data_IF_400057104317
#
_entry.id   IF_400057104317
#
_cell.length_a   1.000
_cell.length_b   1.000
_cell.length_c   1.000
_cell.angle_alpha   90.00
_cell.angle_beta   90.00
_cell.angle_gamma   90.00
#
_symmetry.space_group_name_H-M   'P 1'
#
loop_
_entity.id
_entity.type
_entity.pdbx_description
1 polymer ?
#
# COMPACT_ATOMS: atom_id res chain seq x y z
N UNK A 1 -5.04 27.88 11.93
CA UNK A 1 -3.61 27.06 11.38
C UNK A 1 -3.91 27.26 9.96
N UNK A 2 -2.74 27.65 8.26
CA UNK A 2 -3.62 27.68 7.59
C UNK A 2 -2.76 26.18 6.92
N UNK A 3 -3.93 26.00 6.07
CA UNK A 3 -3.54 24.80 5.31
C UNK A 3 -3.20 25.11 3.23
N UNK A 4 -1.97 24.51 3.00
CA UNK A 4 -2.18 25.00 1.42
C UNK A 4 -1.95 23.34 0.69
N UNK A 5 -2.28 23.21 -0.07
CA UNK A 5 -2.65 21.94 -1.14
C UNK A 5 -1.98 22.66 -2.15
N UNK A 6 -1.13 21.24 -2.16
CA UNK A 6 -0.28 20.85 -3.78
C UNK A 6 -1.00 20.14 -4.65
N UNK A 7 -0.47 20.01 -5.79
CA UNK A 7 -0.99 18.64 -7.17
C UNK A 7 -2.48 18.75 -7.21
N UNK A 8 -2.94 20.05 -7.24
CA UNK A 8 -4.32 20.65 -8.06
C UNK A 8 -3.81 20.49 -9.68
N UNK A 9 -2.63 20.83 -9.95
CA UNK A 9 -2.36 21.45 -11.35
C UNK A 9 -2.44 19.80 -11.88
N UNK A 10 -1.90 18.03 -11.38
CA UNK A 10 -2.07 17.28 -11.69
C UNK A 10 -3.49 16.45 -11.77
N UNK A 11 -4.83 17.12 -11.26
CA UNK A 11 -5.74 16.86 -11.31
C UNK A 11 -6.57 16.91 -13.10
N UNK A 12 -6.39 15.57 -13.44
CA UNK A 12 -6.65 15.07 -15.21
C UNK A 12 -8.31 15.01 -15.31
N UNK A 13 -9.14 15.78 -15.79
CA UNK A 13 -10.28 15.51 -16.19
C UNK A 13 -10.99 15.00 -16.72
N UNK A 14 -10.36 14.71 -17.96
CA UNK A 14 -10.26 14.03 -18.95
C UNK A 14 -10.00 12.43 -18.85
N UNK A 15 -9.07 11.83 -18.22
CA UNK A 15 -8.25 11.01 -17.53
C UNK A 15 -9.43 9.74 -16.84
N UNK A 16 -9.99 11.17 -16.11
CA UNK A 16 -10.93 10.63 -14.90
C UNK A 16 -12.42 10.31 -15.46
N UNK A 17 -12.95 11.29 -16.64
CA UNK A 17 -14.10 10.73 -17.18
C UNK A 17 -13.78 9.08 -18.09
N UNK A 18 -12.73 8.86 -19.00
CA UNK A 18 -12.23 7.57 -19.57
C UNK A 18 -12.28 6.54 -18.11
N UNK A 19 -11.90 6.66 -17.00
CA UNK A 19 -11.96 5.57 -16.16
C UNK A 19 -12.70 5.24 -15.74
N UNK A 20 -13.52 6.48 -15.54
CA UNK A 20 -14.80 5.82 -15.07
C UNK A 20 -15.91 5.28 -15.94
N UNK A 21 -16.67 4.04 -15.51
CA UNK A 21 -17.98 3.62 -15.88
C UNK A 21 -19.28 3.92 -15.61
N UNK A 22 -19.87 4.92 -16.14
CA UNK A 22 -20.94 5.46 -15.24
C UNK A 22 -22.13 4.37 -15.75
N UNK A 23 -21.47 3.36 -16.31
CA UNK A 23 -23.09 2.05 -16.29
C UNK A 23 -22.86 0.84 -15.56
N UNK A 24 -21.93 1.21 -14.91
CA UNK A 24 -21.61 -0.14 -13.81
C UNK A 24 -21.01 0.60 -12.25
N UNK A 25 -20.96 2.02 -12.33
CA UNK A 25 -19.99 2.68 -11.41
C UNK A 25 -18.99 2.35 -10.74
N UNK A 26 -18.43 1.26 -11.63
CA UNK A 26 -16.87 0.99 -11.13
C UNK A 26 -15.90 2.30 -12.17
N UNK A 27 -14.40 2.59 -11.12
CA UNK A 27 -13.57 3.11 -11.22
C UNK A 27 -14.00 4.01 -11.06
N UNK A 28 -14.26 4.17 -9.34
CA UNK A 28 -14.61 5.19 -8.41
C UNK A 28 -13.05 5.86 -8.19
N UNK A 29 -12.94 7.31 -8.54
CA UNK A 29 -11.92 7.70 -8.56
C UNK A 29 -11.56 9.17 -6.90
N UNK A 30 -11.21 8.04 -6.01
CA UNK A 30 -10.88 8.36 -4.86
C UNK A 30 -9.06 9.08 -4.02
N UNK A 31 -8.73 10.18 -5.00
CA UNK A 31 -7.38 10.81 -4.73
C UNK A 31 -6.42 10.72 -3.38
N UNK A 32 -5.57 10.59 -3.11
CA UNK A 32 -4.69 10.56 -1.81
C UNK A 32 -4.08 11.46 -1.00
N UNK A 33 -4.37 12.30 -0.62
CA UNK A 33 -4.23 12.97 0.25
C UNK A 33 -3.16 13.08 1.70
N UNK A 34 -2.04 13.23 1.44
CA UNK A 34 -0.96 12.64 1.71
C UNK A 34 -0.52 14.05 3.00
N UNK A 35 -0.11 14.12 4.06
CA UNK A 35 -0.34 14.88 5.12
C UNK A 35 1.42 14.92 5.09
N UNK A 36 1.92 16.26 4.94
CA UNK A 36 3.39 16.60 4.52
C UNK A 36 4.03 17.72 5.17
N UNK A 37 5.46 17.82 6.05
CA UNK A 37 5.69 19.02 6.52
C UNK A 37 5.33 18.99 8.14
N UNK A 38 4.67 18.04 8.69
CA UNK A 38 4.16 18.73 9.82
C UNK A 38 4.91 18.35 11.01
N UNK A 39 5.42 19.08 11.74
CA UNK A 39 6.10 19.40 13.22
C UNK A 39 5.37 18.31 13.95
N UNK A 40 5.74 17.86 15.11
CA UNK A 40 4.80 17.51 16.39
C UNK A 40 4.49 18.38 17.22
N UNK A 41 4.74 19.57 16.59
CA UNK A 41 3.95 21.08 17.11
C UNK A 41 2.95 21.25 16.71
N UNK A 42 2.95 21.09 15.31
CA UNK A 42 1.71 21.37 14.13
C UNK A 42 0.87 20.39 14.83
N UNK A 43 0.84 19.01 14.72
CA UNK A 43 0.29 17.81 15.19
C UNK A 43 -0.84 17.96 16.81
N UNK A 44 -0.18 18.85 17.78
CA UNK A 44 -0.86 19.07 18.90
C UNK A 44 -1.69 20.43 18.89
N UNK A 45 -1.11 21.50 18.30
CA UNK A 45 -1.63 22.58 17.80
C UNK A 45 -3.08 22.13 17.14
N UNK A 46 -2.68 21.15 16.44
CA UNK A 46 -4.33 21.00 15.22
C UNK A 46 -5.15 19.55 16.23
N UNK A 47 -4.85 19.11 16.67
CA UNK A 47 -5.46 17.49 17.69
C UNK A 47 -6.16 18.45 19.13
N UNK A 48 -5.80 19.46 19.38
CA UNK A 48 -6.82 20.15 20.05
C UNK A 48 -7.25 21.25 19.88
N UNK A 49 -7.75 21.63 18.63
CA UNK A 49 -8.34 22.78 18.05
C UNK A 49 -9.63 22.24 17.74
N UNK A 50 -10.76 22.04 17.61
CA UNK A 50 -12.03 21.46 16.95
C UNK A 50 -12.37 22.93 15.49
N UNK A 51 -11.84 23.50 16.44
CA UNK A 51 -11.88 24.59 14.86
C UNK A 51 -10.71 24.38 13.38
N UNK A 52 -9.89 23.70 14.10
CA UNK A 52 -9.25 23.45 12.88
C UNK A 52 -8.86 22.32 12.01
N UNK A 53 -9.88 21.39 13.07
CA UNK A 53 -10.09 20.01 12.70
C UNK A 53 -11.75 20.02 11.72
N UNK A 54 -12.22 21.03 11.99
CA UNK A 54 -13.38 21.11 11.02
C UNK A 54 -13.20 21.96 9.95
N UNK A 55 -12.40 22.67 10.48
CA UNK A 55 -11.72 23.96 8.94
C UNK A 55 -10.73 23.03 8.05
N UNK A 56 -10.11 22.15 8.34
CA UNK A 56 -9.32 21.00 7.50
C UNK A 56 -10.37 19.98 6.47
N UNK A 57 -10.94 19.57 7.43
CA UNK A 57 -12.22 18.68 6.79
C UNK A 57 -13.22 19.22 5.74
N UNK A 58 -13.23 20.54 6.08
CA UNK A 58 -13.84 21.39 5.21
C UNK A 58 -13.52 21.50 3.67
N UNK A 59 -11.56 21.90 3.99
CA UNK A 59 -11.12 22.19 2.77
C UNK A 59 -11.25 20.96 1.98
N UNK A 60 -10.86 19.65 2.55
CA UNK A 60 -10.50 18.56 1.61
C UNK A 60 -12.23 18.22 1.21
N UNK A 61 -12.79 18.34 2.14
CA UNK A 61 -14.53 18.23 0.90
C UNK A 61 -14.78 18.95 0.06
N UNK A 62 -14.66 20.59 0.29
CA UNK A 62 -14.56 21.61 -0.90
C UNK A 62 -13.86 20.73 -1.85
N UNK A 63 -12.80 20.27 -2.09
CA UNK A 63 -12.06 19.90 -2.83
C UNK A 63 -12.55 18.72 -3.69
N UNK A 64 -12.89 17.75 -2.97
CA UNK A 64 -14.16 16.29 -3.47
C UNK A 64 -15.06 17.01 -4.17
N UNK A 65 -15.73 18.18 -3.73
CA UNK A 65 -16.87 18.95 -4.55
C UNK A 65 -16.16 19.38 -5.95
N UNK A 66 -15.56 20.68 -5.96
CA UNK A 66 -15.20 21.02 -6.42
C UNK A 66 -14.09 20.24 -8.08
N UNK A 67 -13.41 19.08 -8.16
CA UNK A 67 -13.27 18.25 -8.96
C UNK A 67 -14.19 17.04 -9.34
N UNK A 68 -15.47 16.79 -8.18
CA UNK A 68 -15.96 16.04 -8.59
C UNK A 68 -15.62 14.13 -8.04
N UNK A 69 -14.55 14.62 -7.12
CA UNK A 69 -14.51 12.76 -6.65
C UNK A 69 -14.95 12.30 -6.11
N UNK A 70 -15.12 11.12 -6.04
CA UNK A 70 -15.67 9.71 -5.50
C UNK A 70 -15.53 9.74 -3.87
N UNK A 71 -14.36 10.42 -3.56
CA UNK A 71 -14.11 10.02 -1.90
C UNK A 71 -12.94 10.65 -2.13
N UNK A 72 -11.89 10.20 -1.01
CA UNK A 72 -10.57 10.76 -0.23
C UNK A 72 -10.17 9.54 -0.26
N UNK A 73 -8.31 9.71 -0.08
CA UNK A 73 -7.93 8.70 0.55
C UNK A 73 -6.98 9.27 1.07
N UNK A 74 -6.91 9.40 2.69
CA UNK A 74 -5.95 10.32 3.62
C UNK A 74 -4.80 8.97 3.85
N UNK A 75 -3.83 9.79 4.00
CA UNK A 75 -2.25 9.37 4.58
C UNK A 75 -1.87 10.49 5.51
N UNK A 76 -1.71 9.98 6.65
CA UNK A 76 -1.70 10.87 7.40
C UNK A 76 -0.65 10.22 8.76
N UNK A 77 0.42 9.49 8.25
CA UNK A 77 1.54 8.26 9.44
C UNK A 77 0.98 8.10 10.39
N UNK A 78 0.52 8.43 11.07
CA UNK A 78 -0.52 8.10 12.60
C UNK A 78 -1.77 8.40 12.43
N UNK A 79 -2.68 7.87 11.85
CA UNK A 79 -4.54 7.82 11.93
C UNK A 79 -4.85 7.91 13.20
N UNK A 80 -4.55 7.46 13.91
CA UNK A 80 -4.94 7.48 15.49
C UNK A 80 -4.85 8.44 16.10
N UNK A 81 -3.89 9.77 16.17
CA UNK A 81 -3.81 10.82 16.38
C UNK A 81 -4.34 11.74 15.70
N UNK A 82 -5.08 11.41 15.00
CA UNK A 82 -6.05 11.98 13.58
C UNK A 82 -7.42 11.34 13.65
N UNK A 83 -7.89 10.79 14.64
CA UNK A 83 -9.09 10.17 14.86
C UNK A 83 -10.46 10.92 14.59
N UNK A 84 -10.59 12.28 15.75
CA UNK A 84 -11.69 13.33 15.26
C UNK A 84 -11.52 13.75 14.27
N UNK A 85 -10.32 14.38 13.07
CA UNK A 85 -10.42 14.72 12.09
C UNK A 85 -10.88 13.57 11.06
N UNK A 86 -10.77 12.18 11.15
CA UNK A 86 -11.47 10.99 10.57
C UNK A 86 -12.76 11.33 10.48
N UNK A 87 -13.13 11.37 11.71
CA UNK A 87 -14.62 10.75 11.61
C UNK A 87 -14.91 12.20 11.42
N UNK A 88 -15.16 13.74 11.81
CA UNK A 88 -15.25 14.98 11.38
C UNK A 88 -15.62 14.71 9.73
N UNK A 89 -14.28 14.58 8.76
CA UNK A 89 -14.08 14.40 7.43
C UNK A 89 -15.13 13.11 7.27
N UNK A 90 -14.95 12.31 7.57
CA UNK A 90 -16.32 10.98 7.31
C UNK A 90 -17.50 11.77 7.04
N UNK A 91 -18.09 12.40 7.61
CA UNK A 91 -19.58 12.72 8.67
C UNK A 91 -19.80 13.19 7.33
N UNK A 92 -18.66 14.62 6.89
CA UNK A 92 -19.11 15.58 5.74
C UNK A 92 -19.28 14.89 4.44
N UNK A 93 -18.29 13.97 4.07
CA UNK A 93 -18.31 12.53 2.47
C UNK A 93 -19.08 12.17 2.51
N UNK A 94 -20.05 11.60 4.16
CA UNK A 94 -21.17 11.01 3.57
C UNK A 94 -22.21 11.79 3.03
N UNK A 95 -22.40 12.96 3.45
CA UNK A 95 -23.61 14.13 3.12
C UNK A 95 -23.77 13.93 1.61
N UNK A 96 -22.96 13.48 1.19
CA UNK A 96 -23.04 13.44 -0.54
C UNK A 96 -22.39 11.75 -1.05
N UNK A 97 -22.47 11.09 -0.29
CA UNK A 97 -22.66 9.71 -0.68
C UNK A 97 -20.99 9.44 -1.32
N UNK A 98 -19.89 10.49 -0.62
CA UNK A 98 -18.71 10.48 -0.89
C UNK A 98 -17.70 8.79 -0.13
N UNK A 99 -16.75 8.55 -0.44
CA UNK A 99 -16.15 7.58 0.71
C UNK A 99 -14.78 8.32 1.11
N UNK A 100 -14.68 7.68 2.31
CA UNK A 100 -13.13 7.75 2.97
C UNK A 100 -12.36 6.49 2.84
N UNK A 101 -11.25 6.64 2.60
CA UNK A 101 -10.56 5.35 2.45
C UNK A 101 -9.35 6.00 3.58
N UNK A 102 -8.76 5.14 4.64
CA UNK A 102 -7.51 5.59 5.36
C UNK A 102 -6.11 4.59 5.56
N UNK A 103 -5.36 5.41 4.61
CA UNK A 103 -4.07 4.75 4.78
C UNK A 103 -3.65 4.00 6.19
N UNK A 104 -2.99 3.03 6.55
CA UNK A 104 -2.58 2.04 7.91
C UNK A 104 -1.18 1.61 7.77
N UNK A 105 -0.13 2.64 8.18
CA UNK A 105 0.98 1.42 8.29
C UNK A 105 0.44 0.05 8.91
N UNK A 106 2.20 -0.76 8.50
CA UNK A 106 1.56 -1.98 9.14
C UNK A 106 2.02 -1.89 10.76
N UNK A 107 1.38 -3.14 11.68
CA UNK A 107 1.33 -3.08 12.83
C UNK A 107 2.23 -3.59 13.31
N UNK A 108 3.45 -3.15 13.28
CA UNK A 108 4.98 -2.85 14.42
C UNK A 108 4.24 -3.00 15.59
N UNK A 109 5.50 -3.71 16.54
CA UNK A 109 5.30 -3.81 17.73
C UNK A 109 5.62 -2.00 18.70
N UNK A 110 6.27 -1.82 18.20
CA UNK A 110 5.52 0.38 18.34
C UNK A 110 4.19 0.20 18.32
N UNK A 111 4.17 0.14 16.85
CA UNK A 111 2.34 0.75 16.75
C UNK A 111 1.52 -0.05 16.84
N UNK A 112 1.21 -1.02 17.69
CA UNK A 112 0.40 -1.38 18.60
C UNK A 112 -0.05 -0.71 19.49
N UNK A 113 0.71 0.23 20.06
CA UNK A 113 0.19 1.01 21.54
C UNK A 113 -0.31 2.12 20.62
N UNK A 114 -0.74 2.94 19.11
CA UNK A 114 -0.86 3.93 18.76
C UNK A 114 -2.71 2.87 18.08
N UNK A 115 -2.17 2.73 17.58
CA UNK A 115 -3.50 1.43 17.16
C UNK A 115 -4.09 0.34 17.32
N UNK A 116 -4.59 0.08 18.69
CA UNK A 116 -5.23 -0.83 19.27
C UNK A 116 -6.47 -1.40 18.42
N UNK A 117 -6.69 -2.89 18.27
CA UNK A 117 -8.24 -2.96 18.15
C UNK A 117 -9.66 -2.36 18.10
N UNK A 118 -9.25 -1.98 19.40
CA UNK A 118 -10.83 -1.30 19.73
C UNK A 118 -10.70 0.61 19.04
N UNK A 119 -9.21 0.78 19.22
CA UNK A 119 -9.10 2.71 18.00
C UNK A 119 -9.86 1.92 16.99
N UNK A 120 -9.40 0.37 16.71
CA UNK A 120 -9.78 0.24 14.99
C UNK A 120 -10.84 0.47 14.93
N UNK A 121 -11.57 -0.86 15.50
CA UNK A 121 -13.12 -0.80 15.60
C UNK A 121 -14.40 0.82 16.09
N UNK A 122 -13.72 1.31 16.69
CA UNK A 122 -14.27 2.76 16.98
C UNK A 122 -14.15 3.78 15.45
N UNK A 123 -13.11 3.23 14.55
CA UNK A 123 -12.59 4.45 13.52
C UNK A 123 -13.76 3.36 12.18
N UNK A 124 -14.04 2.43 12.49
CA UNK A 124 -14.04 1.56 11.12
C UNK A 124 -15.88 1.76 11.31
N UNK A 125 -16.37 2.42 12.21
CA UNK A 125 -17.74 2.78 12.09
C UNK A 125 -18.18 4.25 11.71
N UNK A 126 -17.26 4.55 11.07
CA UNK A 126 -16.84 6.15 10.57
C UNK A 126 -16.45 5.74 9.10
N UNK A 127 -15.46 4.84 8.64
CA UNK A 127 -14.29 4.86 7.81
C UNK A 127 -14.59 3.92 6.09
N UNK A 128 -15.36 3.94 5.08
CA UNK A 128 -14.85 3.28 4.47
C UNK A 128 -14.40 2.07 4.21
N UNK A 129 -13.08 2.59 4.29
CA UNK A 129 -12.02 1.19 3.91
C UNK A 129 -10.97 1.80 4.68
N UNK A 130 -10.13 0.50 5.19
CA UNK A 130 -8.33 0.94 5.52
C UNK A 130 -7.40 0.43 4.24
N UNK A 131 -6.80 0.87 3.93
CA UNK A 131 -5.45 0.93 2.86
C UNK A 131 -4.55 0.66 3.68
N UNK A 132 -4.26 -0.99 4.51
CA UNK A 132 -2.96 -1.25 5.26
C UNK A 132 -1.64 -1.33 4.07
N UNK A 133 -0.50 -0.67 4.63
CA UNK A 133 0.78 -1.14 4.13
C UNK A 133 1.19 -2.41 4.58
N UNK A 134 1.16 -3.39 3.96
CA UNK A 134 1.69 -4.57 4.34
C UNK A 134 2.49 -4.83 3.27
N UNK A 135 3.73 -3.92 2.61
CA UNK A 135 4.52 -3.96 2.41
C UNK A 135 5.99 -3.56 2.72
N UNK A 136 7.19 -3.03 2.39
CA UNK A 136 8.83 -2.55 2.64
C UNK A 136 8.72 -3.17 3.92
N UNK A 137 8.55 -4.75 4.25
CA UNK A 137 9.07 -5.16 5.49
C UNK A 137 10.35 -5.21 5.33
N UNK A 138 10.92 -5.68 4.73
CA UNK A 138 12.69 -5.62 5.03
C UNK A 138 13.47 -4.17 4.34
N UNK A 139 13.25 -3.08 4.22
CA UNK A 139 13.22 -1.62 3.12
C UNK A 139 14.20 -1.40 4.19
N UNK A 140 14.19 -1.40 5.58
CA UNK A 140 14.81 -0.95 6.73
C UNK A 140 16.87 -1.57 6.23
N UNK A 141 16.32 -2.84 5.96
CA UNK A 141 17.53 -3.98 5.93
C UNK A 141 18.24 -4.07 4.82
N UNK A 142 19.55 -3.16 4.86
CA UNK A 142 20.94 -3.41 3.44
C UNK A 142 21.23 -4.52 3.34
N UNK A 143 20.75 -5.83 4.02
CA UNK A 143 21.23 -6.59 3.20
C UNK A 143 20.03 -8.21 3.48
N UNK A 144 18.98 -7.23 3.17
CA UNK A 144 17.70 -7.69 2.30
C UNK A 144 16.53 -8.69 2.71
N UNK A 145 15.46 -8.83 2.36
CA UNK A 145 14.72 -9.80 2.68
C UNK A 145 13.68 -9.57 1.62
N UNK A 146 12.54 -10.47 2.15
CA UNK A 146 11.37 -10.34 1.51
C UNK A 146 10.50 -8.98 1.83
N UNK A 147 9.49 -8.62 1.07
CA UNK A 147 8.47 -7.21 0.79
C UNK A 147 7.90 -7.73 1.59
N UNK A 148 7.37 -8.44 1.58
CA UNK A 148 5.48 -8.66 2.55
C UNK A 148 5.31 -10.27 2.94
N UNK A 149 6.33 -10.25 3.52
CA UNK A 149 5.97 -11.85 4.35
C UNK A 149 4.59 -12.21 4.77
N UNK A 150 4.40 -13.71 3.76
CA UNK A 150 2.51 -13.63 4.33
C UNK A 150 1.91 -13.85 5.70
N UNK A 151 2.99 -14.33 6.32
CA UNK A 151 2.37 -14.84 7.67
C UNK A 151 2.71 -13.34 8.31
N UNK A 152 3.29 -12.52 8.05
CA UNK A 152 3.13 -10.93 8.74
C UNK A 152 2.08 -10.12 8.47
N UNK A 153 1.78 -10.87 6.87
CA UNK A 153 0.31 -9.89 6.34
C UNK A 153 -0.62 -10.51 7.36
N UNK A 154 -1.29 -12.06 7.51
CA UNK A 154 -1.74 -12.51 8.68
C UNK A 154 -1.68 -11.96 9.76
N UNK A 155 -0.89 -12.11 10.56
CA UNK A 155 -0.52 -11.22 11.99
C UNK A 155 -1.32 -9.80 12.01
N UNK A 156 -0.76 -9.05 11.06
CA UNK A 156 -1.58 -7.71 10.75
C UNK A 156 -3.15 -7.98 10.89
N UNK A 157 -3.88 -8.30 9.96
CA UNK A 157 -5.43 -8.76 10.04
C UNK A 157 -5.89 -8.85 11.28
N UNK A 158 -5.30 -10.67 11.59
CA UNK A 158 -5.90 -10.74 12.91
C UNK A 158 -5.62 -9.81 13.95
N UNK A 159 -4.43 -9.56 14.55
CA UNK A 159 -4.64 -8.13 14.93
C UNK A 159 -5.29 -7.38 15.14
N UNK A 160 -5.65 -6.08 14.26
CA UNK A 160 -6.52 -5.12 13.89
C UNK A 160 -7.59 -5.33 13.93
N UNK A 161 -8.57 -6.59 13.17
CA UNK A 161 -10.18 -6.68 12.58
C UNK A 161 -10.43 -8.18 13.85
N UNK A 162 -11.70 -7.89 13.47
CA UNK A 162 -12.53 -8.98 14.12
C UNK A 162 -13.98 -8.90 13.14
N UNK A 163 -14.40 -10.33 13.09
CA UNK A 163 -15.78 -10.79 12.39
C UNK A 163 -16.64 -9.43 12.06
N UNK A 164 -16.28 -8.50 12.73
CA UNK A 164 -17.77 -7.55 11.99
C UNK A 164 -16.97 -6.15 11.35
N UNK A 165 -15.84 -6.11 11.41
CA UNK A 165 -15.03 -4.78 10.71
C UNK A 165 -13.68 -5.43 9.72
N UNK A 166 -13.52 -6.80 9.69
CA UNK A 166 -12.63 -7.27 8.80
C UNK A 166 -12.81 -7.01 7.29
N UNK A 167 -14.16 -6.99 6.84
CA UNK A 167 -14.22 -6.43 5.40
C UNK A 167 -13.85 -4.82 5.24
N UNK A 168 -13.96 -4.17 6.14
CA UNK A 168 -13.06 -2.81 5.91
C UNK A 168 -11.55 -2.73 5.51
N UNK A 169 -11.09 -3.54 6.18
CA UNK A 169 -9.81 -3.65 5.61
C UNK A 169 -8.92 -4.01 4.15
N UNK A 170 -7.92 -3.37 3.82
CA UNK A 170 -7.79 -3.82 2.08
C UNK A 170 -6.03 -3.82 2.40
N UNK A 171 -5.43 -5.10 2.63
CA UNK A 171 -4.10 -5.48 2.34
C UNK A 171 -3.60 -5.24 1.48
N UNK A 172 -2.71 -4.33 1.43
CA UNK A 172 -1.59 -3.89 0.51
C UNK A 172 -0.24 -4.68 0.14
N UNK A 173 -0.54 -4.36 -1.76
CA UNK A 173 0.59 -5.98 -2.66
C UNK A 173 1.04 -4.50 -3.41
N UNK A 174 2.55 -4.83 -3.23
CA UNK A 174 3.94 -3.92 -4.08
C UNK A 174 4.25 -4.84 -5.19
N UNK A 175 3.85 -3.77 -6.30
CA UNK A 175 4.14 -4.21 -7.31
C UNK A 175 5.33 -3.76 -8.35
N UNK A 176 6.31 -3.70 -7.36
CA UNK A 176 7.72 -3.31 -7.59
C UNK A 176 8.61 -4.55 -6.91
N UNK A 177 9.70 -4.54 -7.20
CA UNK A 177 10.53 -4.96 -6.74
C UNK A 177 11.99 -4.47 -5.52
N UNK A 178 12.55 -4.84 -5.14
CA UNK A 178 13.53 -4.33 -4.10
C UNK A 178 14.96 -4.80 -3.96
N UNK A 179 15.87 -3.89 -4.83
CA UNK A 179 17.32 -4.19 -4.56
C UNK A 179 17.82 -3.90 -3.46
N UNK A 180 19.67 -5.08 -2.95
CA UNK A 180 19.83 -4.68 -1.63
C UNK A 180 21.05 -5.34 -2.17
N UNK A 181 21.87 -4.26 -1.54
CA UNK A 181 23.60 -4.53 -1.66
C UNK A 181 23.95 -3.56 -0.65
N UNK A 182 24.85 -4.73 0.32
CA UNK A 182 25.49 -3.86 1.66
C UNK A 182 25.91 -2.18 1.85
N UNK A 183 26.60 -2.09 0.81
CA UNK A 183 27.03 -0.80 0.30
C UNK A 183 26.21 0.17 -0.11
N UNK A 184 24.73 -0.30 0.14
CA UNK A 184 24.04 1.32 -0.68
C UNK A 184 22.65 0.99 -0.11
N UNK A 185 22.00 2.03 0.38
CA UNK A 185 20.69 2.08 0.55
C UNK A 185 19.93 0.89 -0.27
N UNK A 186 18.94 0.08 0.41
CA UNK A 186 17.89 -0.42 -0.34
C UNK A 186 16.88 0.49 -1.97
N UNK A 187 17.04 -0.33 -2.49
CA UNK A 187 16.62 0.64 -3.83
C UNK A 187 15.39 -0.23 -4.49
N UNK A 188 14.10 0.42 -4.51
CA UNK A 188 13.02 0.00 -5.20
C UNK A 188 13.15 0.30 -6.75
N UNK A 189 12.69 -1.24 -7.80
CA UNK A 189 13.11 -1.66 -8.76
C UNK A 189 11.36 -1.61 -9.12
N UNK A 190 11.10 -0.89 -10.59
CA UNK A 190 10.15 -1.48 -11.64
C UNK A 190 10.44 -2.39 -12.36
N UNK A 191 9.11 -3.54 -12.62
CA UNK A 191 9.74 -4.83 -12.70
C UNK A 191 9.95 -5.11 -13.82
N UNK A 192 10.02 -3.97 -15.34
CA UNK A 192 10.61 -4.01 -16.30
C UNK A 192 11.65 -3.61 -16.15
N UNK A 193 12.49 -3.45 -15.51
CA UNK A 193 14.09 -3.37 -15.04
C UNK A 193 14.52 -4.89 -15.01
N UNK A 194 13.11 -5.71 -13.68
CA UNK A 194 13.61 -6.79 -13.54
C UNK A 194 14.29 -7.47 -14.37
N UNK A 195 12.76 -8.02 -15.37
CA UNK A 195 13.14 -8.77 -16.51
C UNK A 195 14.16 -7.98 -17.12
N UNK A 196 14.54 -6.84 -17.25
CA UNK A 196 16.05 -6.91 -18.31
C UNK A 196 17.35 -7.73 -17.46
N UNK A 197 17.30 -7.43 -16.12
CA UNK A 197 18.27 -7.96 -15.30
C UNK A 197 18.57 -9.36 -15.55
N UNK A 198 17.03 -10.26 -15.04
CA UNK A 198 17.07 -11.77 -15.22
C UNK A 198 17.79 -11.96 -17.19
N UNK A 199 17.79 -11.00 -17.82
CA UNK A 199 18.16 -11.58 -19.25
C UNK A 199 19.43 -12.04 -19.57
N UNK A 200 19.89 -11.22 -18.31
CA UNK A 200 21.84 -11.30 -18.64
C UNK A 200 22.25 -12.65 -18.04
N UNK A 201 23.35 -13.51 -19.23
CA UNK A 201 23.69 -14.68 -19.13
C UNK A 201 24.39 -14.88 -17.65
N UNK A 202 23.94 -15.98 -16.81
CA UNK A 202 24.21 -16.27 -15.61
C UNK A 202 25.58 -17.17 -15.74
N UNK A 203 26.55 -17.40 -15.08
CA UNK A 203 27.38 -18.04 -15.36
C UNK A 203 27.31 -19.82 -14.84
N UNK A 204 26.65 -20.20 -13.62
CA UNK A 204 26.33 -21.24 -12.80
C UNK A 204 24.59 -21.06 -13.03
N UNK A 205 24.59 -22.65 -14.20
CA UNK A 205 23.64 -23.23 -13.85
C UNK A 205 23.22 -23.89 -11.97
N UNK A 206 22.67 -23.64 -11.53
CA UNK A 206 22.58 -23.69 -9.91
C UNK A 206 21.50 -24.79 -10.15
N UNK A 207 22.04 -26.45 -10.37
CA UNK A 207 21.35 -27.72 -10.11
C UNK A 207 20.32 -27.64 -8.90
N UNK A 208 19.38 -27.82 -9.28
CA UNK A 208 18.49 -28.66 -8.54
C UNK A 208 17.35 -29.23 -8.86
N UNK A 209 17.30 -30.61 -7.98
CA UNK A 209 16.38 -31.80 -8.72
C UNK A 209 15.12 -31.66 -9.05
N UNK A 210 14.75 -32.31 -9.61
CA UNK A 210 13.31 -32.83 -10.52
C UNK A 210 12.31 -32.71 -9.73
N UNK A 211 10.96 -31.68 -10.06
CA UNK A 211 9.89 -32.08 -9.21
C UNK A 211 8.54 -30.63 -9.24
N UNK A 212 9.30 -29.26 -9.60
CA UNK A 212 7.92 -28.66 -9.56
C UNK A 212 8.46 -27.13 -10.65
N UNK A 213 6.94 -27.00 -11.18
CA UNK A 213 6.92 -25.98 -12.38
C UNK A 213 7.74 -24.57 -12.19
N UNK A 214 7.82 -23.98 -13.45
CA UNK A 214 7.90 -22.70 -13.46
C UNK A 214 9.78 -21.66 -13.11
N UNK A 215 10.54 -21.21 -14.34
CA UNK A 215 11.56 -20.54 -13.82
C UNK A 215 13.03 -20.91 -13.01
N UNK A 216 14.37 -21.70 -13.83
CA UNK A 216 15.22 -22.56 -12.95
C UNK A 216 16.50 -20.81 -12.81
N UNK A 217 15.35 -19.65 -13.01
CA UNK A 217 16.25 -18.70 -12.56
C UNK A 217 16.15 -17.81 -11.32
N UNK A 218 14.57 -18.07 -10.29
CA UNK A 218 14.46 -17.67 -9.39
C UNK A 218 14.39 -18.49 -8.07
N UNK A 219 14.82 -18.26 -6.99
CA UNK A 219 14.57 -18.85 -5.43
C UNK A 219 13.64 -18.61 -4.72
N UNK A 220 12.14 -19.81 -4.30
CA UNK A 220 11.56 -19.37 -3.83
C UNK A 220 11.75 -19.59 -2.30
N UNK A 221 11.13 -18.21 -1.73
CA UNK A 221 11.27 -18.52 0.07
C UNK A 221 9.60 -19.23 0.32
N UNK A 222 9.78 -20.56 0.70
CA UNK A 222 8.50 -21.11 1.27
C UNK A 222 7.74 -19.76 2.63
N UNK A 223 8.55 -19.64 3.19
CA UNK A 223 8.27 -18.81 4.35
C UNK A 223 7.36 -17.55 4.13
N UNK A 224 8.21 -16.59 3.28
CA UNK A 224 7.35 -15.29 2.71
C UNK A 224 6.35 -15.70 1.83
N UNK A 225 6.81 -16.42 1.13
CA UNK A 225 5.95 -17.09 -0.20
C UNK A 225 6.26 -15.54 -1.06
N UNK A 226 7.56 -15.48 -1.24
CA UNK A 226 8.06 -14.72 -2.34
C UNK A 226 9.77 -15.30 -2.96
N UNK A 227 9.77 -14.59 -4.22
CA UNK A 227 11.01 -14.85 -5.29
C UNK A 227 12.15 -13.84 -5.20
N UNK A 228 13.18 -14.33 -5.06
CA UNK A 228 14.58 -13.80 -5.36
C UNK A 228 15.72 -13.99 -5.99
N UNK A 229 16.66 -13.27 -6.33
CA UNK A 229 17.81 -13.77 -7.27
C UNK A 229 19.04 -12.89 -6.83
N UNK A 230 20.11 -13.80 -7.15
CA UNK A 230 21.19 -12.64 -6.90
C UNK A 230 21.22 -11.81 -7.95
N UNK A 231 21.21 -10.46 -8.29
CA UNK A 231 21.43 -9.52 -9.48
C UNK A 231 23.24 -9.55 -9.79
N UNK A 232 23.55 -9.85 -11.32
CA UNK A 232 24.72 -10.16 -11.36
C UNK A 232 24.99 -8.69 -12.83
N UNK A 233 26.11 -8.59 -12.78
CA UNK A 233 26.44 -7.73 -13.95
C UNK A 233 26.95 -8.77 -14.94
N UNK A 234 27.49 -8.29 -16.41
CA UNK A 234 27.88 -8.67 -17.69
C UNK A 234 29.25 -9.09 -17.45
N UNK A 235 30.05 -8.80 -16.53
CA UNK A 235 31.26 -9.58 -16.07
C UNK A 235 31.25 -11.02 -15.16
N UNK A 236 29.67 -10.84 -14.61
CA UNK A 236 29.67 -12.09 -13.60
C UNK A 236 29.95 -11.46 -12.00
N UNK A 237 30.19 -10.23 -11.87
CA UNK A 237 30.13 -10.04 -10.20
C UNK A 237 28.62 -9.44 -9.52
N UNK A 238 28.53 -10.00 -8.37
CA UNK A 238 27.27 -9.35 -8.01
C UNK A 238 27.34 -8.18 -7.54
N UNK A 239 25.53 -8.04 -8.33
CA UNK A 239 25.33 -6.50 -7.93
C UNK A 239 24.31 -6.45 -6.66
N UNK A 240 24.32 -7.56 -6.12
CA UNK A 240 22.61 -7.70 -4.90
C UNK A 240 22.38 -8.32 -5.12
N UNK A 241 21.47 -8.70 -4.34
CA UNK A 241 19.96 -9.21 -3.94
C UNK A 241 18.68 -9.10 -4.27
N UNK A 242 17.79 -9.03 -5.29
CA UNK A 242 16.23 -8.76 -5.41
C UNK A 242 15.60 -9.77 -5.40
N UNK A 243 14.56 -8.51 -4.55
CA UNK A 243 13.63 -9.81 -3.93
C UNK A 243 12.00 -8.77 -4.94
N UNK A 244 11.26 -9.81 -5.32
CA UNK A 244 10.05 -9.54 -6.27
C UNK A 244 9.15 -10.08 -6.14
N UNK A 245 7.60 -9.42 -6.45
CA UNK A 245 6.28 -10.44 -6.38
C UNK A 245 6.32 -10.96 -8.10
N UNK A 246 5.46 -12.22 -8.18
CA UNK A 246 5.89 -13.14 -9.12
C UNK A 246 4.16 -13.82 -9.11
N UNK A 247 3.32 -14.04 -10.16
CA UNK A 247 1.99 -14.49 -10.36
C UNK A 247 1.67 -15.35 -9.32
N UNK A 248 2.84 -16.31 -8.82
CA UNK A 248 2.62 -17.22 -7.76
C UNK A 248 2.52 -16.51 -5.92
N UNK A 249 3.30 -15.45 -5.94
CA UNK A 249 3.05 -14.43 -4.88
C UNK A 249 2.24 -13.27 -4.29
N UNK A 250 1.60 -13.15 -5.58
CA UNK A 250 -0.01 -12.44 -5.49
C UNK A 250 -0.89 -13.41 -5.61
N UNK A 251 -0.79 -14.06 -6.39
CA UNK A 251 -2.33 -15.33 -6.15
C UNK A 251 -2.23 -15.63 -4.58
N UNK A 252 -0.98 -16.20 -3.87
CA UNK A 252 -1.24 -16.61 -3.03
C UNK A 252 -1.93 -15.62 -1.44
N UNK A 253 -1.52 -13.98 -1.97
CA UNK A 253 -2.10 -12.95 -1.43
C UNK A 253 -3.65 -12.60 -1.51
N UNK A 254 -3.90 -13.16 -2.67
CA UNK A 254 -5.05 -12.35 -3.11
C UNK A 254 -6.08 -14.04 -2.63
N UNK A 255 -5.43 -14.94 -2.14
CA UNK A 255 -6.56 -15.94 -1.87
C UNK A 255 -6.52 -15.72 -0.10
N UNK A 256 -5.28 -15.55 0.54
CA UNK A 256 -5.57 -14.81 1.84
C UNK A 256 -6.53 -13.88 2.04
N UNK A 257 -6.41 -13.29 1.19
CA UNK A 257 -6.88 -12.18 1.32
C UNK A 257 -8.64 -12.35 1.11
N UNK A 258 -8.95 -13.39 0.24
CA UNK A 258 -10.21 -13.89 0.19
C UNK A 258 -10.87 -14.77 1.40
N UNK A 259 -9.97 -15.71 1.85
CA UNK A 259 -9.57 -16.43 3.25
C UNK A 259 -10.08 -15.54 4.48
N UNK A 260 -9.89 -14.27 4.17
CA UNK A 260 -10.08 -13.49 5.78
C UNK A 260 -10.77 -12.47 5.34
N UNK A 261 -11.38 -12.40 3.78
CA UNK A 261 -12.76 -11.53 3.77
C UNK A 261 -12.13 -10.17 3.54
N UNK A 262 -11.00 -10.10 3.14
CA UNK A 262 -10.53 -8.39 3.07
C UNK A 262 -10.54 -8.05 1.76
N UNK A 263 -10.35 -6.69 1.45
CA UNK A 263 -9.73 -6.24 0.26
C UNK A 263 -8.69 -5.93 -0.06
N UNK A 264 -8.21 -5.60 -1.20
CA UNK A 264 -6.67 -5.40 -1.40
C UNK A 264 -6.44 -3.88 -2.23
N UNK A 265 -5.17 -3.18 -1.87
CA UNK A 265 -4.26 -2.41 -2.49
C UNK A 265 -3.47 -2.40 -2.98
N UNK A 266 -3.63 -1.49 -4.19
CA UNK A 266 -2.10 -2.11 -5.34
C UNK A 266 -1.36 -0.86 -4.84
N UNK A 267 0.42 -0.99 -4.61
CA UNK A 267 1.12 -0.39 -4.69
C UNK A 267 2.22 -0.18 -6.03
N UNK A 268 2.27 0.43 -7.05
CA UNK A 268 1.06 1.12 -7.63
C UNK A 268 1.20 0.43 -8.84
N UNK A 269 -0.12 1.11 -9.87
CA UNK A 269 -0.10 0.74 -11.06
C UNK A 269 0.60 1.65 -11.90
N UNK A 270 1.47 0.96 -12.84
CA UNK A 270 2.62 1.05 -13.56
C UNK A 270 3.87 0.49 -13.07
N UNK A 271 4.31 -0.10 -12.02
CA UNK A 271 5.54 -0.34 -11.68
C UNK A 271 5.45 -1.93 -11.57
N UNK A 272 4.59 -2.48 -11.77
CA UNK A 272 4.04 -3.94 -12.34
C UNK A 272 4.16 -4.60 -13.38
N UNK A 273 3.75 -5.87 -13.93
CA UNK A 273 3.50 -6.23 -15.26
C UNK A 273 2.39 -6.83 -15.62
N UNK A 274 2.35 -6.56 -16.63
CA UNK A 274 0.42 -5.83 -17.59
C UNK A 274 -0.24 -7.96 -17.50
N UNK A 275 0.48 -8.92 -17.38
CA UNK A 275 -0.29 -9.83 -16.72
C UNK A 275 -0.94 -10.29 -15.35
N UNK A 276 0.14 -9.32 -14.65
CA UNK A 276 -0.68 -9.51 -13.00
C UNK A 276 -2.03 -9.29 -13.15
N UNK A 277 -2.13 -8.17 -14.01
CA UNK A 277 -3.85 -7.80 -13.90
C UNK A 277 -4.66 -8.28 -14.39
N UNK A 278 -3.88 -9.85 -14.71
CA UNK A 278 -5.29 -11.28 -15.53
C UNK A 278 -5.48 -11.88 -13.91
N UNK A 279 -5.07 -11.72 -12.75
CA UNK A 279 -5.55 -12.58 -11.79
C UNK A 279 -6.47 -11.70 -11.17
N UNK A 280 -7.08 -10.28 -11.45
CA UNK A 280 -7.71 -9.50 -10.63
C UNK A 280 -9.63 -8.95 -11.25
#
# INVERSE_FOLDING_TARGET
MEFDFDGEHDVDQSWMSEVRDIHTGKGKIVPRFQFRGWTGEDLRAFVTSEQEIQHLAKEINNQVIKYKFDGVVIECGYPAFFQKFLIELSILLHQDQRELIVVLPSITDQYKQLMTPEMFDVMAQYIDKFSLMTYDYSSYDPNGGPNAPIEWIMDNIEYLTNSNNRHKLMVGLNMYAMSYLSTRPPEPLVLKTVIEKLSLPRQDELLLDDETDENEELNWDKTSQEAWFIDVDEEGNEQGVIWMPTLRSIRNRLRLAEDYGVGIALWEVGQGLDYFYDLF
#
